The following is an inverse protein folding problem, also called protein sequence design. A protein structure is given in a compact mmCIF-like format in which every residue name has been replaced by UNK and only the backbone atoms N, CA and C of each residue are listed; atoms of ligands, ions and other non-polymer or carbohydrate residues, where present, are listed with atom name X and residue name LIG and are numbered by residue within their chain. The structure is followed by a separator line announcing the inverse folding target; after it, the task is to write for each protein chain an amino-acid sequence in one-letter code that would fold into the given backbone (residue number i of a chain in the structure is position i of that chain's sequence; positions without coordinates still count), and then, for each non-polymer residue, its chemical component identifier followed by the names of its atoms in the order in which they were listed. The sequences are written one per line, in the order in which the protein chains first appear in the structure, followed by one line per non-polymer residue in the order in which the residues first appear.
data_IF_181260473416
#
_entry.id   IF_181260473416
#
_cell.length_a   1.000
_cell.length_b   1.000
_cell.length_c   1.000
_cell.angle_alpha   90.00
_cell.angle_beta   90.00
_cell.angle_gamma   90.00
#
_symmetry.space_group_name_H-M   'P 1'
#
loop_
_entity.id
_entity.type
_entity.pdbx_description
1 polymer ?
#
# COMPACT_ATOMS: atom_id res chain seq x y z
N UNK A 1 -10.23 -18.61 -10.00
CA UNK A 1 -10.25 -16.99 -9.44
C UNK A 1 -9.96 -17.40 -8.35
N UNK A 2 -8.42 -16.46 -7.68
CA UNK A 2 -7.86 -16.54 -6.40
C UNK A 2 -9.09 -16.45 -5.29
N UNK A 3 -9.06 -17.17 -4.39
CA UNK A 3 -9.68 -17.04 -3.14
C UNK A 3 -8.78 -15.55 -2.49
N UNK A 4 -9.65 -14.34 -2.18
CA UNK A 4 -8.79 -13.77 -1.04
C UNK A 4 -9.19 -13.99 -0.05
N UNK A 5 -8.02 -14.27 1.10
CA UNK A 5 -7.63 -14.74 2.33
C UNK A 5 -8.11 -13.44 2.98
N UNK A 6 -8.30 -12.98 4.10
CA UNK A 6 -8.44 -12.44 5.07
C UNK A 6 -7.11 -11.31 5.42
N UNK A 7 -6.59 -10.68 4.81
CA UNK A 7 -5.12 -9.94 5.46
C UNK A 7 -4.24 -10.05 4.06
N UNK A 8 -4.66 -10.84 2.84
CA UNK A 8 -4.28 -11.06 2.03
C UNK A 8 -3.67 -9.81 0.93
N UNK A 9 -3.00 -10.12 -0.06
CA UNK A 9 -2.96 -8.90 -1.39
C UNK A 9 -3.07 -10.15 -2.52
N UNK A 10 -3.92 -9.66 -3.55
CA UNK A 10 -3.92 -10.07 -4.47
C UNK A 10 -3.83 -8.82 -5.69
N UNK A 11 -2.69 -9.80 -6.82
CA UNK A 11 -1.66 -8.83 -7.70
C UNK A 11 -2.83 -8.79 -9.06
N UNK A 12 -2.82 -7.78 -9.61
CA UNK A 12 -3.49 -8.05 -11.14
C UNK A 12 -2.40 -6.80 -11.75
N UNK A 13 -2.11 -7.46 -12.62
CA UNK A 13 -1.11 -7.16 -14.26
C UNK A 13 -2.03 -6.46 -15.14
N UNK A 14 -1.83 -4.99 -15.46
CA UNK A 14 -2.48 -4.18 -16.28
C UNK A 14 -1.55 -4.28 -17.44
N UNK A 15 -2.51 -4.27 -18.41
CA UNK A 15 -2.08 -3.85 -19.83
C UNK A 15 -0.66 -3.48 -20.29
N UNK A 16 -0.54 -2.14 -19.43
CA UNK A 16 0.46 -1.75 -19.50
C UNK A 16 1.53 -2.52 -18.58
N UNK A 17 2.94 -2.89 -18.98
CA UNK A 17 3.70 -3.74 -18.33
C UNK A 17 4.23 -2.81 -16.99
N UNK A 18 4.24 -1.49 -16.94
CA UNK A 18 4.61 -0.88 -15.93
C UNK A 18 3.61 -0.58 -14.54
N UNK A 19 2.37 -1.16 -14.81
CA UNK A 19 2.10 -1.28 -13.92
C UNK A 19 1.08 -1.83 -13.52
N UNK A 20 0.86 -2.34 -12.20
CA UNK A 20 0.92 -3.28 -11.23
C UNK A 20 -0.23 -3.01 -10.34
N UNK A 21 -1.34 -3.42 -9.99
CA UNK A 21 -2.18 -3.32 -8.62
C UNK A 21 -1.58 -4.24 -7.88
N UNK A 22 -1.71 -4.22 -6.34
CA UNK A 22 -2.31 -4.81 -5.38
C UNK A 22 -3.51 -4.25 -4.26
N UNK A 23 -4.39 -5.56 -4.59
CA UNK A 23 -5.37 -5.27 -3.81
C UNK A 23 -5.39 -5.94 -1.78
N UNK A 24 -6.34 -5.71 -2.32
CA UNK A 24 -6.74 -5.78 -0.05
C UNK A 24 -7.68 -6.05 -0.37
N UNK A 25 -8.33 -6.99 0.89
CA UNK A 25 -9.32 -7.27 1.58
C UNK A 25 -9.58 -6.35 2.28
N UNK A 26 -8.74 -5.64 3.23
CA UNK A 26 -9.29 -4.67 4.58
C UNK A 26 -8.73 -3.22 3.86
N UNK A 27 -9.13 -2.07 4.58
CA UNK A 27 -8.90 -1.12 4.12
C UNK A 27 -7.65 -0.82 4.65
N UNK A 28 -7.06 -0.08 4.14
CA UNK A 28 -5.57 0.63 4.29
C UNK A 28 -5.35 1.89 4.08
N UNK A 29 -6.27 2.65 4.02
CA UNK A 29 -6.58 4.28 3.87
C UNK A 29 -7.69 4.45 3.85
N UNK A 30 -7.91 6.11 4.15
CA UNK A 30 -9.39 6.78 4.18
C UNK A 30 -9.79 6.85 2.85
N UNK A 31 -11.35 6.77 3.09
CA UNK A 31 -11.95 6.29 1.37
C UNK A 31 -12.11 7.79 0.76
N UNK A 32 -10.58 8.23 0.30
CA UNK A 32 -10.12 8.56 -1.17
C UNK A 32 -9.31 8.07 -1.73
N UNK A 33 -9.04 8.91 -3.06
CA UNK A 33 -8.14 8.02 -3.69
C UNK A 33 -6.70 9.73 -3.58
N UNK A 34 -5.52 9.28 -3.58
CA UNK A 34 -4.30 10.05 -3.41
C UNK A 34 -3.13 9.41 -4.66
N UNK A 35 -2.56 10.09 -4.96
CA UNK A 35 -1.84 10.48 -5.93
C UNK A 35 -0.57 10.76 -5.26
N UNK A 36 0.61 9.84 -5.57
CA UNK A 36 2.06 10.78 -5.22
C UNK A 36 2.82 9.72 -5.86
N UNK A 37 3.90 11.08 -6.35
CA UNK A 37 4.67 10.80 -7.20
C UNK A 37 6.19 11.12 -6.82
N UNK A 38 7.38 9.97 -7.31
CA UNK A 38 9.13 10.10 -6.66
C UNK A 38 9.57 11.32 -7.42
N UNK A 39 10.58 12.35 -6.75
CA UNK A 39 10.71 11.93 -5.04
C UNK A 39 9.72 12.52 -4.36
N UNK A 40 9.31 11.41 -3.20
CA UNK A 40 8.41 11.85 -2.40
C UNK A 40 8.58 13.51 -1.68
N UNK A 41 7.81 14.32 -1.82
CA UNK A 41 8.25 15.86 -1.14
C UNK A 41 7.56 16.52 -0.44
N UNK A 42 6.34 15.59 0.08
CA UNK A 42 4.90 16.00 0.41
C UNK A 42 5.51 15.80 2.32
N UNK A 43 5.20 16.60 2.93
CA UNK A 43 5.12 16.39 4.50
C UNK A 43 4.65 15.08 4.93
N UNK A 44 5.20 14.41 6.10
CA UNK A 44 4.55 13.33 6.67
C UNK A 44 3.39 13.49 7.13
N UNK A 45 3.20 14.31 7.84
CA UNK A 45 2.15 14.96 8.89
C UNK A 45 1.07 15.06 7.37
N UNK A 46 1.09 15.72 6.72
CA UNK A 46 -0.17 16.34 6.18
C UNK A 46 -0.63 14.53 4.84
N UNK A 47 0.23 13.75 4.87
CA UNK A 47 -0.14 12.63 4.39
C UNK A 47 -0.60 11.76 4.96
N UNK A 48 -0.36 12.06 6.13
CA UNK A 48 -1.34 10.81 7.49
C UNK A 48 -2.52 11.47 7.58
N UNK A 49 -2.53 12.98 7.81
CA UNK A 49 -3.75 13.14 8.04
C UNK A 49 -4.63 13.12 6.88
N UNK A 50 -4.41 12.97 5.71
CA UNK A 50 -5.33 12.86 4.44
C UNK A 50 -5.27 11.15 4.52
N UNK A 51 -4.44 10.05 4.72
CA UNK A 51 -4.68 8.41 4.30
C UNK A 51 -4.73 7.86 5.48
N UNK A 52 -4.81 8.72 6.57
CA UNK A 52 -4.50 7.43 8.18
C UNK A 52 -3.13 7.26 8.23
N UNK A 53 -2.96 6.48 9.04
CA UNK A 53 -1.89 6.01 9.74
C UNK A 53 -1.27 4.83 8.53
N UNK A 54 -2.42 3.59 8.79
CA UNK A 54 -1.82 3.24 8.18
C UNK A 54 -1.67 2.84 6.43
N UNK A 55 -1.94 4.01 5.65
CA UNK A 55 -2.60 4.53 4.27
C UNK A 55 -1.20 5.35 3.98
N UNK A 56 -0.61 5.75 5.17
CA UNK A 56 0.58 6.80 5.07
C UNK A 56 1.78 6.10 5.40
N UNK A 57 1.77 4.78 6.05
CA UNK A 57 3.18 4.15 6.03
C UNK A 57 3.40 3.23 4.88
N UNK A 58 2.53 3.35 4.45
CA UNK A 58 2.47 2.33 2.68
C UNK A 58 2.67 3.01 1.94
N UNK A 59 2.50 4.18 1.95
CA UNK A 59 3.19 5.40 0.78
C UNK A 59 4.42 5.85 1.33
N UNK A 60 4.89 5.99 2.39
CA UNK A 60 6.12 6.16 2.57
C UNK A 60 7.43 5.32 2.34
N UNK A 61 6.82 4.20 2.84
CA UNK A 61 7.95 2.92 2.80
C UNK A 61 7.78 2.65 1.56
N UNK A 62 6.94 2.30 0.70
CA UNK A 62 6.71 2.29 -1.04
C UNK A 62 7.40 2.91 -2.04
N UNK A 63 7.24 4.67 -1.79
CA UNK A 63 7.88 5.53 -2.13
C UNK A 63 9.58 5.73 -2.24
N UNK A 64 9.75 5.24 -1.00
CA UNK A 64 11.54 4.91 -0.56
C UNK A 64 12.08 3.86 -1.29
N UNK A 65 11.38 2.96 -1.84
CA UNK A 65 11.82 2.20 -2.60
C UNK A 65 12.59 2.32 -4.01
N UNK A 66 13.76 2.01 -4.54
CA UNK A 66 13.89 2.13 -6.20
C UNK A 66 13.25 1.89 -7.15
N UNK A 67 12.99 2.73 -8.23
CA UNK A 67 12.18 1.96 -9.26
C UNK A 67 10.75 2.37 -9.12
N UNK A 68 10.52 2.86 -8.32
CA UNK A 68 8.46 2.97 -7.77
C UNK A 68 8.56 4.71 -8.50
N UNK A 69 8.12 4.81 -9.32
CA UNK A 69 7.67 6.14 -10.41
C UNK A 69 6.27 6.65 -8.86
N UNK A 70 5.01 5.69 -9.17
CA UNK A 70 4.11 7.08 -9.26
C UNK A 70 3.12 5.83 -8.27
N UNK A 71 2.76 6.56 -7.51
CA UNK A 71 1.68 5.52 -5.93
C UNK A 71 0.37 6.13 -6.51
N UNK A 72 -0.77 4.94 -6.66
CA UNK A 72 -2.23 5.64 -6.75
C UNK A 72 -2.31 4.86 -5.82
N UNK A 73 -3.61 5.33 -4.55
CA UNK A 73 -3.48 4.87 -3.30
C UNK A 73 -5.13 4.86 -2.74
N UNK A 74 -5.82 3.79 -2.52
CA UNK A 74 -7.34 3.57 -2.76
C UNK A 74 -7.35 3.18 -1.07
N UNK A 75 -9.18 3.06 -0.75
CA UNK A 75 -8.91 1.77 0.60
C UNK A 75 -8.59 0.70 0.39
N UNK A 76 -8.87 -0.01 -0.75
CA UNK A 76 -8.46 -1.62 -0.65
C UNK A 76 -7.39 -1.78 -2.01
N UNK A 77 -6.84 -0.45 -2.73
CA UNK A 77 -5.97 -0.71 -3.64
C UNK A 77 -4.62 0.02 -3.65
N UNK A 78 -3.59 -0.48 -3.53
CA UNK A 78 -2.39 0.51 -4.35
C UNK A 78 -2.12 0.16 -5.38
N UNK A 79 -2.15 1.22 -6.42
CA UNK A 79 -1.87 1.11 -7.82
C UNK A 79 -0.24 1.68 -8.15
N UNK A 80 0.80 0.83 -8.85
CA UNK A 80 1.63 1.54 -8.80
C UNK A 80 2.32 1.34 -10.19
N UNK A 81 3.09 2.54 -10.67
CA UNK A 81 4.00 2.43 -11.75
C UNK A 81 5.45 2.49 -11.53
N UNK A 82 5.94 1.46 -12.04
CA UNK A 82 7.54 1.40 -12.04
C UNK A 82 8.32 2.19 -12.97
N UNK A 83 9.95 2.76 -12.42
CA UNK A 83 10.87 3.18 -13.91
C UNK A 83 11.10 1.97 -14.68
N UNK A 84 11.14 2.50 -15.48
CA UNK A 84 11.32 1.30 -17.03
C UNK A 84 12.83 0.56 -16.91
N UNK A 85 13.75 0.73 -16.30
CA UNK A 85 15.12 0.07 -16.23
C UNK A 85 14.75 -0.79 -14.72
N UNK A 86 13.71 -1.27 -14.48
CA UNK A 86 13.72 -1.33 -12.57
C UNK A 86 12.71 -2.89 -13.41
N UNK A 87 12.34 -4.08 -12.73
CA UNK A 87 11.61 -5.55 -13.37
C UNK A 87 11.12 -5.25 -12.30
N UNK A 88 9.76 -5.63 -12.38
CA UNK A 88 8.58 -5.80 -11.09
C UNK A 88 9.49 -6.87 -10.42
N UNK A 89 10.29 -8.05 -9.98
CA UNK A 89 10.79 -8.91 -9.86
C UNK A 89 11.22 -8.37 -8.41
N UNK A 90 11.85 -7.05 -8.85
CA UNK A 90 13.13 -6.56 -7.82
C UNK A 90 12.10 -5.85 -6.72
N UNK A 91 10.58 -5.51 -7.18
CA UNK A 91 9.73 -4.76 -6.19
C UNK A 91 8.52 -5.22 -5.73
N UNK A 92 7.81 -6.10 -6.24
CA UNK A 92 6.93 -7.10 -6.28
C UNK A 92 7.04 -7.45 -4.93
N UNK A 93 7.71 -8.40 -4.67
CA UNK A 93 7.91 -8.88 -3.26
C UNK A 93 7.91 -7.66 -2.20
N UNK A 94 8.93 -7.13 -2.29
CA UNK A 94 8.64 -6.16 -1.13
C UNK A 94 7.43 -5.53 -1.15
N UNK A 95 6.85 -5.00 -2.06
CA UNK A 95 5.64 -4.37 -1.83
C UNK A 95 4.68 -4.78 -1.19
N UNK A 96 4.77 -6.33 -1.42
CA UNK A 96 3.68 -7.06 -0.62
C UNK A 96 3.84 -6.98 0.79
N UNK A 97 5.24 -7.43 1.20
CA UNK A 97 5.34 -7.79 2.59
C UNK A 97 5.06 -6.53 3.06
N UNK A 98 5.19 -5.15 2.59
CA UNK A 98 5.04 -3.95 3.17
C UNK A 98 3.47 -3.52 3.94
N UNK A 99 2.82 -4.40 2.34
CA UNK A 99 1.14 -3.92 2.21
C UNK A 99 0.89 -4.96 4.08
N UNK A 100 1.63 -6.40 3.37
CA UNK A 100 1.49 -7.40 4.80
C UNK A 100 1.62 -7.08 6.16
N UNK A 101 2.70 -5.88 6.65
CA UNK A 101 2.84 -5.84 7.88
C UNK A 101 1.72 -4.95 7.86
N UNK A 102 1.11 -3.97 7.22
CA UNK A 102 0.70 -2.66 7.42
C UNK A 102 -0.61 -3.67 8.05
N UNK A 103 -1.21 -4.42 7.50
CA UNK A 103 -2.52 -5.34 7.62
C UNK A 103 -2.26 -6.00 9.25
N UNK A 104 -1.37 -6.50 9.42
CA UNK A 104 -1.00 -7.11 11.03
C UNK A 104 -1.02 -5.79 11.48
N UNK A 105 -0.56 -5.16 11.24
CA UNK A 105 -0.64 -3.81 13.12
C UNK A 105 -1.46 -3.20 12.75
N UNK A 106 -2.78 -3.12 11.78
CA UNK A 106 -3.84 -2.81 12.05
C UNK A 106 -4.43 -3.75 12.76
N UNK A 107 -4.19 -4.98 12.51
CA UNK A 107 -5.34 -6.29 12.96
C UNK A 107 -4.96 -6.00 14.62
N UNK A 108 -3.49 -6.07 15.13
CA UNK A 108 -3.36 -6.19 16.21
C UNK A 108 -3.52 -4.98 17.01
N UNK A 109 -3.89 -3.93 16.70
CA UNK A 109 -4.08 -2.67 16.93
C UNK A 109 -5.37 -2.77 17.78
N UNK A 110 -6.56 -3.47 16.77
CA UNK A 110 -7.76 -3.51 17.23
C UNK A 110 -7.60 -4.78 18.24
N UNK A 111 -6.76 -5.90 18.39
CA UNK A 111 -6.94 -6.74 19.56
C UNK A 111 -6.69 -5.90 20.56
N UNK A 112 -5.54 -5.00 20.87
CA UNK A 112 -5.40 -4.11 22.18
C UNK A 112 -6.59 -3.48 22.41
N UNK A 113 -7.18 -2.73 21.86
CA UNK A 113 -8.34 -2.32 21.78
C UNK A 113 -9.51 -2.71 22.75
N UNK A 114 -9.78 -4.25 22.35
CA UNK A 114 -10.54 -5.01 22.55
C UNK A 114 -9.92 -5.34 24.09
N UNK A 115 -8.75 -5.51 24.18
CA UNK A 115 -8.16 -6.18 25.37
C UNK A 115 -8.53 -5.16 26.70
N UNK A 116 -8.20 -3.52 26.47
CA UNK A 116 -8.68 -2.69 27.41
C UNK A 116 -9.57 -2.34 27.58
N UNK A 117 -10.88 -2.73 26.97
CA UNK A 117 -11.94 -2.63 27.59
C UNK A 117 -12.58 -3.48 28.03
N UNK A 118 -11.91 -4.70 28.46
CA UNK A 118 -12.02 -5.67 29.52
C UNK A 118 -11.82 -5.55 31.21
#
# INVERSE_FOLDING_TARGET
MPKMIRGEVTIYHHPNPEIRSFLTTEEISAPRVEIFKSPLTEDAEQIRIRLGRIGAHIVKEIMTMPGVDEIHIKPKEVRLKKALTFAWDDIEEQVVVIIKRALRRKQIRIIRQWSSDG
#
